data_IF_369526192889
#
_entry.id   IF_369526192889
#
_cell.length_a   1.000
_cell.length_b   1.000
_cell.length_c   1.000
_cell.angle_alpha   90.00
_cell.angle_beta   90.00
_cell.angle_gamma   90.00
#
_symmetry.space_group_name_H-M   'P 1'
#
loop_
_entity.id
_entity.type
_entity.pdbx_description
1 polymer ?
#
# COMPACT_ATOMS: atom_id res chain seq x y z
N UNK A 1 -23.83 -39.03 14.34
CA UNK A 1 -22.80 -38.39 15.32
C UNK A 1 -21.58 -38.27 13.97
N UNK A 2 -21.06 -38.96 13.13
CA UNK A 2 -20.09 -38.71 12.05
C UNK A 2 -20.78 -37.52 10.91
N UNK A 3 -21.97 -37.77 10.76
CA UNK A 3 -22.24 -37.25 9.19
C UNK A 3 -22.79 -35.71 9.81
N UNK A 4 -22.99 -35.38 11.46
CA UNK A 4 -23.38 -34.38 11.76
C UNK A 4 -22.22 -33.30 11.76
N UNK A 5 -20.50 -34.16 12.21
CA UNK A 5 -19.68 -33.25 12.43
C UNK A 5 -19.27 -33.28 10.96
N UNK A 6 -19.46 -33.84 9.77
CA UNK A 6 -19.38 -33.37 8.35
C UNK A 6 -20.14 -32.20 7.82
N UNK A 7 -21.37 -31.99 8.28
CA UNK A 7 -22.04 -31.52 7.83
C UNK A 7 -21.15 -29.72 8.66
N UNK A 8 -20.76 -29.83 9.87
CA UNK A 8 -20.20 -28.93 10.67
C UNK A 8 -19.36 -27.67 10.11
N UNK A 9 -18.38 -29.20 9.72
CA UNK A 9 -16.81 -28.86 8.98
C UNK A 9 -17.09 -28.43 8.05
N UNK A 10 -18.23 -28.75 6.78
CA UNK A 10 -18.23 -28.47 5.70
C UNK A 10 -19.21 -26.78 5.74
N UNK A 11 -19.59 -26.56 6.90
CA UNK A 11 -19.99 -25.32 7.03
C UNK A 11 -19.22 -24.03 7.29
N UNK A 12 -18.32 -24.51 8.42
CA UNK A 12 -17.28 -23.61 8.56
C UNK A 12 -16.35 -23.13 7.69
N UNK A 13 -16.11 -24.37 6.58
CA UNK A 13 -15.12 -24.28 5.67
C UNK A 13 -15.95 -22.85 4.26
N UNK A 14 -17.25 -23.48 4.03
CA UNK A 14 -18.33 -22.62 3.19
C UNK A 14 -18.23 -20.78 4.27
N UNK A 15 -18.26 -21.37 5.54
CA UNK A 15 -18.24 -19.28 5.86
C UNK A 15 -17.11 -19.28 6.29
N UNK A 16 -15.77 -19.51 5.70
CA UNK A 16 -14.30 -19.38 5.96
C UNK A 16 -14.13 -18.65 4.49
N UNK A 17 -14.95 -19.83 3.48
CA UNK A 17 -14.64 -18.70 1.87
C UNK A 17 -15.82 -17.61 1.84
N UNK A 18 -16.22 -17.65 2.09
CA UNK A 18 -17.45 -16.24 2.23
C UNK A 18 -16.83 -14.97 2.70
N UNK A 19 -16.34 -15.26 3.83
CA UNK A 19 -15.68 -13.91 4.57
C UNK A 19 -14.72 -13.18 4.02
N UNK A 20 -13.63 -14.41 3.03
CA UNK A 20 -12.72 -14.01 1.82
C UNK A 20 -12.61 -13.41 0.75
N UNK A 21 -14.08 -13.51 0.10
CA UNK A 21 -15.22 -12.99 -0.91
C UNK A 21 -15.51 -11.42 -0.26
N UNK A 22 -15.81 -10.84 0.84
CA UNK A 22 -16.54 -9.90 1.52
C UNK A 22 -15.40 -8.79 1.15
N UNK A 23 -14.56 -8.93 1.83
CA UNK A 23 -12.95 -8.09 1.91
C UNK A 23 -13.06 -7.35 0.57
N UNK A 24 -13.33 -7.92 -1.06
CA UNK A 24 -12.86 -7.38 -1.94
C UNK A 24 -14.04 -6.56 -2.25
N UNK A 25 -15.29 -6.60 -1.87
CA UNK A 25 -16.24 -5.80 -2.36
C UNK A 25 -16.44 -4.09 -2.26
N UNK A 26 -16.23 -4.00 -1.53
CA UNK A 26 -16.04 -2.60 -0.60
C UNK A 26 -15.30 -1.72 -1.48
N UNK A 27 -14.27 -2.26 -2.33
CA UNK A 27 -13.39 -1.28 -2.98
C UNK A 27 -13.80 -1.17 -4.37
N UNK A 28 -14.88 -2.40 -5.13
CA UNK A 28 -15.18 -2.61 -6.50
C UNK A 28 -15.29 -0.99 -6.87
N UNK A 29 -16.20 -0.19 -6.17
CA UNK A 29 -16.95 1.01 -7.22
C UNK A 29 -16.04 2.42 -6.71
N UNK A 30 -15.09 2.17 -6.20
CA UNK A 30 -13.87 3.57 -5.75
C UNK A 30 -13.35 3.53 -7.10
N UNK A 31 -13.71 5.24 -7.80
CA UNK A 31 -13.08 5.68 -8.87
C UNK A 31 -11.79 6.33 -8.36
N UNK A 32 -10.13 5.54 -8.70
CA UNK A 32 -8.69 6.04 -8.65
C UNK A 32 -8.28 7.31 -9.39
N UNK A 33 -9.25 7.71 -10.18
CA UNK A 33 -8.59 8.66 -11.72
C UNK A 33 -8.52 9.77 -10.60
N UNK A 34 -7.24 10.70 -11.52
CA UNK A 34 -6.85 11.80 -11.19
C UNK A 34 -6.09 12.03 -9.89
N UNK A 35 -5.59 10.85 -8.64
CA UNK A 35 -5.57 10.69 -7.43
C UNK A 35 -3.73 11.56 -7.64
N UNK A 36 -3.31 11.74 -6.91
CA UNK A 36 -1.97 12.31 -6.91
C UNK A 36 -1.39 11.36 -5.42
N UNK A 37 -0.39 10.49 -5.83
CA UNK A 37 0.41 9.48 -4.60
C UNK A 37 1.73 10.01 -4.36
N UNK A 38 1.57 10.83 -3.44
CA UNK A 38 3.27 11.02 -2.37
C UNK A 38 3.85 9.78 -2.28
N UNK A 39 4.97 9.39 -2.46
CA UNK A 39 6.28 8.60 -2.24
C UNK A 39 7.56 8.75 -1.82
N UNK A 40 7.71 8.71 -0.29
CA UNK A 40 9.12 9.09 -0.04
C UNK A 40 9.44 7.58 0.35
N UNK A 41 11.04 7.68 -0.24
CA UNK A 41 12.04 6.60 -0.23
C UNK A 41 13.68 7.23 -0.45
N UNK A 42 14.50 5.92 0.29
CA UNK A 42 15.85 6.29 0.34
C UNK A 42 16.54 6.23 -0.40
N UNK A 43 16.35 5.50 -1.93
CA UNK A 43 17.23 5.69 -2.93
C UNK A 43 18.01 7.27 -3.32
N UNK A 44 19.40 6.63 -3.61
CA UNK A 44 20.24 7.91 -4.44
C UNK A 44 20.61 6.89 -5.21
N UNK A 45 21.38 7.79 -6.43
CA UNK A 45 22.55 7.52 -7.39
C UNK A 45 21.49 6.69 -8.42
N UNK A 46 21.91 5.58 -8.63
CA UNK A 46 21.49 4.32 -9.47
C UNK A 46 19.93 4.16 -9.59
N UNK A 47 19.70 3.94 -8.49
CA UNK A 47 18.35 3.34 -7.39
C UNK A 47 17.12 4.16 -8.05
N UNK A 48 17.84 5.53 -7.74
CA UNK A 48 17.03 6.84 -7.70
C UNK A 48 16.37 6.83 -9.04
N UNK A 49 17.79 6.95 -10.10
CA UNK A 49 17.34 7.02 -11.71
C UNK A 49 16.63 5.99 -11.89
N UNK A 50 16.66 4.82 -11.52
CA UNK A 50 15.95 3.65 -12.00
C UNK A 50 14.00 3.73 -11.24
N UNK A 51 13.88 4.46 -10.78
CA UNK A 51 13.11 4.73 -9.48
C UNK A 51 12.34 5.69 -10.75
N UNK A 52 12.70 6.99 -10.94
CA UNK A 52 12.35 7.68 -11.55
C UNK A 52 11.81 7.36 -12.56
N UNK A 53 12.59 6.35 -13.18
CA UNK A 53 11.99 6.23 -14.82
C UNK A 53 10.87 5.25 -14.49
N UNK A 54 10.20 4.31 -13.47
CA UNK A 54 9.58 3.90 -12.94
C UNK A 54 8.19 4.38 -12.90
N UNK A 55 8.55 5.31 -12.30
CA UNK A 55 7.11 6.28 -11.95
C UNK A 55 6.82 7.19 -13.16
N UNK A 56 8.25 7.94 -14.05
CA UNK A 56 7.39 8.45 -15.44
C UNK A 56 6.66 7.73 -16.15
N UNK A 57 7.05 6.26 -16.30
CA UNK A 57 6.36 5.61 -17.38
C UNK A 57 4.98 4.88 -15.94
N UNK A 58 5.09 4.80 -15.22
CA UNK A 58 3.89 4.88 -14.67
C UNK A 58 2.58 6.16 -15.14
N UNK A 59 3.14 7.16 -14.70
CA UNK A 59 2.73 8.63 -14.86
C UNK A 59 1.98 8.53 -16.19
N UNK A 60 2.54 8.29 -16.79
CA UNK A 60 2.46 8.37 -18.62
C UNK A 60 1.68 7.57 -19.31
N UNK A 61 1.09 6.74 -18.46
CA UNK A 61 1.22 5.03 -19.20
C UNK A 61 -0.66 4.15 -18.56
N UNK A 62 -0.55 4.92 -17.26
CA UNK A 62 -1.77 4.54 -16.52
C UNK A 62 -2.76 4.81 -17.12
N UNK A 63 -3.95 4.29 -16.86
CA UNK A 63 -5.17 4.39 -17.44
C UNK A 63 -6.28 5.33 -17.00
N UNK A 64 -5.82 5.87 -15.57
CA UNK A 64 -6.72 6.45 -14.63
C UNK A 64 -6.43 7.91 -14.29
N UNK A 65 -4.87 8.44 -14.88
CA UNK A 65 -4.38 9.77 -14.68
C UNK A 65 -3.82 9.86 -13.40
N UNK A 66 -3.33 8.89 -13.04
CA UNK A 66 -3.04 9.01 -10.98
C UNK A 66 -1.26 9.85 -11.48
N UNK A 67 -1.38 10.42 -10.36
CA UNK A 67 0.57 10.78 -10.67
C UNK A 67 1.36 10.38 -9.43
N UNK A 68 2.04 9.72 -9.49
CA UNK A 68 2.88 9.30 -8.34
C UNK A 68 4.48 10.99 -8.37
N UNK A 69 4.26 10.90 -7.09
CA UNK A 69 5.50 12.02 -7.15
C UNK A 69 6.52 11.14 -6.14
N UNK A 70 7.73 10.92 -6.45
CA UNK A 70 8.59 10.65 -6.01
C UNK A 70 9.36 10.93 -5.19
N UNK A 71 9.79 11.08 -3.92
CA UNK A 71 10.39 11.61 -3.21
C UNK A 71 11.93 11.43 -2.23
N UNK A 72 13.32 11.23 -2.61
CA UNK A 72 14.07 10.97 -1.88
C UNK A 72 14.28 11.74 -0.82
N UNK A 73 14.17 10.88 0.82
CA UNK A 73 13.83 11.63 1.69
C UNK A 73 15.05 11.55 2.99
N UNK A 74 16.57 10.90 2.17
CA UNK A 74 17.29 10.37 2.58
C UNK A 74 17.48 9.20 3.19
N UNK A 75 18.28 8.05 4.04
CA UNK A 75 18.69 7.24 4.48
C UNK A 75 16.92 6.91 5.57
N UNK A 76 16.33 5.26 5.45
CA UNK A 76 15.98 5.18 6.40
C UNK A 76 15.23 5.77 7.87
N UNK A 77 16.80 5.78 8.91
CA UNK A 77 16.75 7.17 9.95
C UNK A 77 15.90 8.26 9.71
N UNK A 78 16.49 8.81 8.37
CA UNK A 78 16.00 10.27 8.31
C UNK A 78 14.13 9.81 7.94
N UNK A 79 13.87 9.24 7.26
CA UNK A 79 12.58 8.90 6.37
C UNK A 79 11.61 8.70 8.22
N UNK A 80 11.89 7.39 8.86
CA UNK A 80 11.75 6.92 10.53
C UNK A 80 11.36 8.35 11.27
N UNK A 81 12.29 9.64 10.98
CA UNK A 81 11.87 10.80 12.08
C UNK A 81 11.46 11.62 11.19
N UNK A 82 10.93 12.14 9.78
CA UNK A 82 10.47 12.50 8.87
C UNK A 82 8.93 12.15 9.45
N UNK A 83 8.90 10.96 9.25
CA UNK A 83 7.35 10.16 9.42
C UNK A 83 6.94 10.50 10.78
N UNK A 84 7.55 9.86 11.91
CA UNK A 84 7.42 9.98 13.56
C UNK A 84 6.97 12.40 13.64
N UNK A 85 7.46 12.92 12.87
CA UNK A 85 6.93 14.40 12.46
C UNK A 85 5.89 14.67 12.09
N UNK A 86 5.81 13.90 11.10
CA UNK A 86 4.69 14.50 10.23
C UNK A 86 3.12 13.72 10.67
N UNK A 87 3.39 12.65 11.18
CA UNK A 87 2.38 12.11 12.24
C UNK A 87 1.59 13.36 13.37
N UNK A 88 2.49 13.76 14.02
CA UNK A 88 2.18 15.16 14.63
C UNK A 88 1.92 16.43 13.66
N UNK A 89 2.26 16.74 12.34
CA UNK A 89 1.64 17.58 11.80
C UNK A 89 0.61 17.19 11.21
N UNK A 90 0.46 15.85 10.93
CA UNK A 90 -1.07 15.55 10.07
C UNK A 90 -0.31 15.25 8.35
N UNK A 91 0.95 16.15 7.96
CA UNK A 91 1.15 15.94 6.59
C UNK A 91 1.99 14.86 6.23
N UNK A 92 1.06 13.83 5.91
CA UNK A 92 2.11 12.31 6.04
C UNK A 92 1.66 11.93 4.29
N UNK A 93 2.81 11.10 3.67
CA UNK A 93 2.67 10.55 2.48
C UNK A 93 1.56 9.76 2.42
N UNK A 94 1.52 9.15 1.02
CA UNK A 94 0.67 8.31 0.74
C UNK A 94 1.35 6.96 0.85
N UNK A 95 2.52 7.26 0.65
CA UNK A 95 3.61 6.07 0.38
C UNK A 95 4.77 6.41 0.80
N UNK A 96 5.47 5.53 2.58
CA UNK A 96 6.78 5.34 2.71
C UNK A 96 7.53 4.19 2.48
N UNK A 97 8.71 4.52 1.78
CA UNK A 97 10.18 3.32 2.61
C UNK A 97 10.29 3.15 4.07
N UNK A 98 10.11 1.63 4.78
CA UNK A 98 10.38 1.74 5.71
C UNK A 98 10.73 0.01 6.25
N UNK A 99 11.65 0.20 7.35
CA UNK A 99 11.77 -1.34 7.88
C UNK A 99 10.07 -2.01 8.47
N UNK A 100 10.10 -3.34 8.23
CA UNK A 100 8.88 -3.84 8.82
C UNK A 100 8.65 -4.27 10.55
N UNK A 101 9.69 -3.58 11.07
CA UNK A 101 9.68 -3.11 12.55
C UNK A 101 8.93 -1.63 13.08
N UNK A 102 9.39 -1.01 11.40
CA UNK A 102 8.91 0.53 11.98
C UNK A 102 7.87 1.11 11.51
N UNK A 103 7.18 -0.50 10.67
CA UNK A 103 5.41 -0.32 10.65
C UNK A 103 4.83 -0.98 11.92
N UNK A 104 5.05 -1.17 12.81
CA UNK A 104 4.78 -2.00 13.92
C UNK A 104 4.71 -1.50 15.20
N UNK A 105 5.53 -0.35 15.28
CA UNK A 105 6.04 0.50 16.18
C UNK A 105 5.36 1.32 16.67
#
# INVERSE_FOLDING_TARGET
MRKVVLMFGLLLVIVLFTSAAFAQDDMAGIDPSGQTIVYWNQFTSAQLETMTALVDRFNSTNEYGITVETLPQGNYNDIRELMNASIISGELPNLVAGYGNDAAS
#
